data_IF_024591942816
#
_entry.id   IF_024591942816
#
_cell.length_a   1.000
_cell.length_b   1.000
_cell.length_c   1.000
_cell.angle_alpha   90.00
_cell.angle_beta   90.00
_cell.angle_gamma   90.00
#
_symmetry.space_group_name_H-M   'P 1'
#
loop_
_entity.id
_entity.type
_entity.pdbx_description
1 polymer ?
#
# COMPACT_ATOMS: atom_id res chain seq x y z
N UNK A 1 -5.09 -4.05 -25.26
CA UNK A 1 -4.83 -4.98 -24.15
C UNK A 1 -5.14 -4.63 -22.99
N UNK A 2 -6.21 -5.75 -22.22
CA UNK A 2 -6.78 -5.44 -20.81
C UNK A 2 -5.69 -6.04 -19.96
N UNK A 3 -5.85 -5.29 -18.75
CA UNK A 3 -5.27 -5.24 -17.05
C UNK A 3 -6.10 -5.96 -16.21
N UNK A 4 -6.63 -7.08 -16.68
CA UNK A 4 -7.66 -7.61 -15.58
C UNK A 4 -7.09 -7.43 -14.52
N UNK A 5 -5.88 -8.65 -13.72
CA UNK A 5 -5.53 -8.93 -12.75
C UNK A 5 -5.07 -7.38 -11.69
N UNK A 6 -4.39 -6.39 -12.80
CA UNK A 6 -4.15 -5.78 -12.08
C UNK A 6 -5.33 -4.49 -11.71
N UNK A 7 -6.20 -4.40 -12.98
CA UNK A 7 -7.12 -3.48 -12.54
C UNK A 7 -8.35 -4.19 -11.38
N UNK A 8 -8.27 -5.36 -10.72
CA UNK A 8 -8.76 -6.00 -9.82
C UNK A 8 -8.63 -5.74 -8.54
N UNK A 9 -7.20 -5.77 -8.56
CA UNK A 9 -6.25 -5.33 -7.62
C UNK A 9 -5.75 -3.93 -6.86
N UNK A 10 -6.09 -3.08 -8.16
CA UNK A 10 -6.14 -1.45 -7.98
C UNK A 10 -7.38 -1.21 -7.26
N UNK A 11 -8.55 -1.86 -7.83
CA UNK A 11 -10.08 -1.12 -7.28
C UNK A 11 -10.09 -1.62 -5.60
N UNK A 12 -9.47 -2.68 -5.28
CA UNK A 12 -9.60 -3.14 -4.05
C UNK A 12 -8.56 -2.25 -3.02
N UNK A 13 -7.63 -1.80 -3.81
CA UNK A 13 -6.36 -1.09 -2.73
C UNK A 13 -6.77 0.12 -2.62
N UNK A 14 -7.78 0.84 -3.86
CA UNK A 14 -8.49 1.94 -3.98
C UNK A 14 -9.12 2.10 -2.59
N UNK A 15 -10.38 0.93 -2.44
CA UNK A 15 -10.84 0.64 -1.28
C UNK A 15 -10.54 0.80 0.05
N UNK A 16 -9.17 0.01 0.25
CA UNK A 16 -8.84 0.62 1.40
C UNK A 16 -8.36 1.80 1.75
N UNK A 17 -7.59 2.59 0.90
CA UNK A 17 -7.04 3.82 0.75
C UNK A 17 -8.69 4.83 0.56
N UNK A 18 -9.35 4.64 0.68
CA UNK A 18 -10.89 5.61 0.75
C UNK A 18 -10.93 5.51 2.41
N UNK A 19 -11.07 4.32 3.01
CA UNK A 19 -11.00 4.25 4.47
C UNK A 19 -9.83 5.01 5.19
N UNK A 20 -8.78 4.95 4.90
CA UNK A 20 -7.44 5.47 5.20
C UNK A 20 -7.73 7.28 5.11
N UNK A 21 -8.64 7.75 3.80
CA UNK A 21 -8.53 8.85 3.82
C UNK A 21 -9.67 9.43 4.78
N UNK A 22 -10.89 8.88 4.84
CA UNK A 22 -11.98 8.77 5.93
C UNK A 22 -11.77 8.58 7.44
N UNK A 23 -10.32 7.69 8.00
CA UNK A 23 -9.95 8.05 9.14
C UNK A 23 -9.14 9.32 9.31
N UNK A 24 -8.57 9.65 8.22
CA UNK A 24 -7.77 11.30 8.74
C UNK A 24 -8.90 12.40 8.62
N UNK A 25 -9.87 12.27 7.71
CA UNK A 25 -10.65 13.02 7.97
C UNK A 25 -11.05 13.41 9.25
N UNK A 26 -11.95 11.87 9.98
CA UNK A 26 -12.85 11.56 10.86
C UNK A 26 -11.75 12.13 12.44
N UNK A 27 -10.72 11.42 12.13
CA UNK A 27 -9.52 12.37 13.59
C UNK A 27 -9.45 14.03 13.27
N UNK A 28 -9.16 14.15 12.23
CA UNK A 28 -8.97 15.98 12.17
C UNK A 28 -10.06 16.48 12.45
N UNK A 29 -11.37 16.06 12.36
CA UNK A 29 -12.57 16.83 13.12
C UNK A 29 -12.85 16.05 14.35
N UNK A 30 -12.42 15.44 14.36
CA UNK A 30 -12.79 15.36 15.96
C UNK A 30 -12.09 16.01 17.41
N UNK A 31 -10.59 16.66 16.96
CA UNK A 31 -9.33 16.79 17.44
C UNK A 31 -9.76 18.36 16.84
N UNK A 32 -10.48 18.86 16.07
CA UNK A 32 -10.05 20.13 15.68
C UNK A 32 -8.97 20.92 15.03
N UNK A 33 -8.09 19.76 14.14
CA UNK A 33 -7.27 20.13 13.80
C UNK A 33 -7.11 20.19 12.13
N UNK A 34 -7.30 21.90 11.78
CA UNK A 34 -7.12 21.97 10.11
C UNK A 34 -6.03 21.57 9.47
N UNK A 35 -4.69 21.84 9.71
CA UNK A 35 -3.38 21.31 9.36
C UNK A 35 -2.62 20.98 10.30
N UNK A 36 -1.45 20.45 9.80
CA UNK A 36 -0.78 19.52 10.19
C UNK A 36 -0.80 18.78 11.30
N UNK A 37 -0.06 18.88 12.34
CA UNK A 37 -0.63 17.76 13.66
C UNK A 37 -0.76 18.73 15.10
N UNK A 38 -0.36 19.47 15.32
CA UNK A 38 -0.74 20.31 16.49
C UNK A 38 -0.34 19.54 17.61
N UNK A 39 0.37 19.05 17.68
CA UNK A 39 0.95 18.02 18.63
C UNK A 39 -0.25 17.09 18.91
N UNK A 40 -0.65 15.98 18.38
CA UNK A 40 -1.60 15.15 18.51
C UNK A 40 -1.30 14.22 17.46
N UNK A 41 -0.88 13.27 18.49
CA UNK A 41 -0.63 11.92 18.13
C UNK A 41 -1.32 11.29 16.93
N UNK A 42 -2.73 11.27 17.39
CA UNK A 42 -3.83 10.32 16.58
C UNK A 42 -3.89 11.24 15.24
N UNK A 43 -3.58 12.61 14.99
CA UNK A 43 -3.31 12.99 13.94
C UNK A 43 -2.32 12.24 12.99
N UNK A 44 -1.18 12.48 13.71
CA UNK A 44 -0.06 11.82 12.79
C UNK A 44 -0.15 10.61 12.96
N UNK A 45 -0.05 9.87 13.80
CA UNK A 45 -0.44 8.11 13.00
C UNK A 45 -1.71 8.04 11.97
N UNK A 46 -2.89 8.92 12.07
CA UNK A 46 -3.51 8.86 10.88
C UNK A 46 -3.09 8.87 9.39
N UNK A 47 -2.26 9.67 9.49
CA UNK A 47 -1.58 10.36 8.17
C UNK A 47 -0.20 10.24 7.84
N UNK A 48 0.37 9.34 8.65
CA UNK A 48 1.40 7.84 8.68
C UNK A 48 0.51 6.96 8.01
N UNK A 49 -0.86 6.53 8.47
CA UNK A 49 -1.21 5.01 7.82
C UNK A 49 -1.96 5.66 6.48
N UNK A 50 -2.01 6.90 5.95
CA UNK A 50 -2.80 7.31 4.78
C UNK A 50 -1.14 7.11 3.81
N UNK A 51 -0.55 7.85 4.30
CA UNK A 51 1.11 8.17 3.64
C UNK A 51 1.54 7.05 3.53
N UNK A 52 2.12 5.83 3.77
CA UNK A 52 2.42 4.93 4.36
C UNK A 52 2.02 4.61 2.64
N UNK A 53 0.98 4.43 2.65
CA UNK A 53 -0.46 3.80 1.54
C UNK A 53 0.07 4.60 -0.02
N UNK A 54 -0.14 5.59 0.44
CA UNK A 54 0.18 6.55 -1.05
C UNK A 54 1.75 6.27 -1.63
N UNK A 55 2.52 6.41 -1.19
CA UNK A 55 3.82 6.35 -0.76
C UNK A 55 4.30 4.46 -1.77
N UNK A 56 4.05 4.04 -1.43
CA UNK A 56 4.16 2.70 -1.97
C UNK A 56 3.15 1.78 -2.60
N UNK A 57 2.21 2.26 -3.05
CA UNK A 57 0.72 0.87 -3.11
C UNK A 57 0.63 1.91 -4.65
N UNK A 58 0.46 2.73 -5.28
CA UNK A 58 0.99 3.37 -6.18
C UNK A 58 2.15 2.76 -7.48
N UNK A 59 3.35 2.59 -6.95
CA UNK A 59 4.36 2.68 -7.43
C UNK A 59 4.01 0.56 -7.37
N UNK A 60 3.56 -0.10 -6.87
CA UNK A 60 3.38 -1.47 -6.94
C UNK A 60 2.32 -1.56 -8.09
N UNK A 61 1.00 -0.74 -8.36
CA UNK A 61 0.37 -0.94 -9.37
C UNK A 61 0.58 -0.80 -10.89
N UNK A 62 1.62 0.58 -10.80
CA UNK A 62 2.17 0.57 -11.67
C UNK A 62 3.44 -0.04 -12.54
N UNK A 63 3.79 -1.05 -10.79
CA UNK A 63 4.45 -2.18 -11.96
C UNK A 63 4.01 -3.38 -12.29
N UNK A 64 2.79 -3.46 -11.58
CA UNK A 64 2.19 -4.64 -11.90
C UNK A 64 1.53 -4.64 -13.34
N UNK A 65 0.94 -3.28 -13.40
CA UNK A 65 0.37 -3.17 -14.95
C UNK A 65 1.88 -2.95 -16.01
N UNK A 66 2.60 -2.71 -15.68
CA UNK A 66 3.48 -2.92 -16.72
C UNK A 66 3.91 -4.46 -16.91
N UNK A 67 3.94 -4.76 -15.83
CA UNK A 67 4.45 -6.78 -16.00
C UNK A 67 3.17 -7.32 -16.48
N UNK A 68 1.89 -6.79 -16.44
CA UNK A 68 0.46 -7.80 -17.12
C UNK A 68 0.76 -7.41 -18.39
N UNK A 69 1.22 -6.23 -18.64
CA UNK A 69 1.63 -5.47 -20.53
C UNK A 69 2.41 -6.36 -20.77
N UNK A 70 3.21 -6.71 -20.16
CA UNK A 70 4.60 -7.10 -20.67
C UNK A 70 4.20 -9.01 -20.60
N UNK A 71 3.48 -9.40 -20.72
CA UNK A 71 2.89 -10.65 -20.88
C UNK A 71 3.29 -11.73 -19.13
N UNK A 72 3.37 -10.95 -18.12
CA UNK A 72 3.62 -11.90 -17.12
C UNK A 72 2.38 -12.45 -16.43
N UNK A 73 2.57 -14.04 -16.07
CA UNK A 73 1.51 -14.88 -16.11
C UNK A 73 0.68 -14.52 -15.08
N UNK A 74 -0.60 -15.05 -15.04
CA UNK A 74 -1.24 -14.71 -13.97
C UNK A 74 -1.43 -14.77 -12.44
N UNK A 75 -0.50 -15.88 -12.17
CA UNK A 75 -0.31 -16.48 -10.94
C UNK A 75 0.73 -15.72 -10.38
N UNK A 76 1.60 -15.01 -11.02
CA UNK A 76 2.85 -14.21 -10.07
C UNK A 76 1.85 -12.83 -9.94
N UNK A 77 1.12 -12.67 -10.56
CA UNK A 77 0.42 -11.00 -10.32
C UNK A 77 -0.34 -11.11 -9.57
N UNK A 78 -1.51 -12.32 -9.20
CA UNK A 78 -2.02 -12.59 -7.76
C UNK A 78 -1.67 -12.67 -6.89
N UNK A 79 -0.16 -13.05 -6.67
CA UNK A 79 0.01 -13.88 -5.31
C UNK A 79 0.80 -12.34 -4.80
N UNK A 80 1.33 -11.48 -5.97
CA UNK A 80 1.78 -9.72 -5.71
C UNK A 80 0.29 -9.15 -4.85
N UNK A 81 -0.89 -8.94 -5.97
CA UNK A 81 -1.63 -8.51 -5.43
C UNK A 81 -2.28 -8.82 -4.16
N UNK A 82 -2.34 -10.19 -3.57
CA UNK A 82 -2.65 -10.97 -2.44
C UNK A 82 -2.16 -10.74 -1.56
N UNK A 83 -0.56 -10.65 -1.48
CA UNK A 83 0.34 -10.19 -0.32
C UNK A 83 0.50 -8.91 -0.22
N UNK A 84 0.07 -7.89 -1.30
CA UNK A 84 -0.07 -6.33 -1.39
C UNK A 84 -1.17 -5.50 -0.40
N UNK A 85 -2.39 -6.63 -0.59
CA UNK A 85 -3.84 -6.35 -0.16
C UNK A 85 -3.64 -6.94 1.07
N UNK A 86 -3.01 -7.96 1.64
CA UNK A 86 -3.02 -8.68 2.85
C UNK A 86 -2.40 -7.36 3.60
N UNK A 87 -0.75 -7.33 3.43
CA UNK A 87 0.36 -6.38 3.74
C UNK A 87 -0.47 -5.24 4.11
N UNK A 88 -1.39 -4.22 3.32
CA UNK A 88 -2.07 -3.10 3.73
C UNK A 88 -3.10 -3.03 4.46
N UNK A 89 -4.16 -4.28 4.61
CA UNK A 89 -4.60 -4.69 5.99
C UNK A 89 -3.91 -4.62 7.12
N UNK A 90 -3.10 -4.93 7.41
CA UNK A 90 -2.57 -5.21 8.46
C UNK A 90 -1.76 -4.38 8.90
N UNK A 91 -1.02 -3.29 8.06
CA UNK A 91 0.15 -2.41 8.47
C UNK A 91 -0.63 -1.43 9.05
N UNK A 92 -1.71 -0.67 8.80
CA UNK A 92 -2.17 0.33 9.52
C UNK A 92 -2.17 0.06 11.01
N UNK A 93 -2.66 -1.00 11.76
CA UNK A 93 -2.82 -1.56 13.16
C UNK A 93 -1.37 -0.89 13.94
N UNK A 94 -0.29 -1.43 12.82
CA UNK A 94 0.98 -1.26 13.91
C UNK A 94 1.53 0.42 13.95
N UNK A 95 1.04 1.03 13.13
CA UNK A 95 1.33 2.43 13.48
C UNK A 95 1.13 3.13 14.71
N UNK A 96 1.71 3.13 15.55
CA UNK A 96 1.42 3.96 16.99
C UNK A 96 2.90 4.49 17.63
N UNK A 97 3.21 5.50 17.63
CA UNK A 97 4.31 6.85 18.17
C UNK A 97 4.07 5.63 19.41
N UNK A 98 3.78 5.38 20.27
CA UNK A 98 4.72 4.63 21.58
C UNK A 98 5.13 3.47 21.33
N UNK A 99 5.02 2.86 19.90
CA UNK A 99 5.64 1.24 19.71
C UNK A 99 5.95 1.42 17.98
N UNK A 100 7.18 1.86 17.94
CA UNK A 100 7.98 1.41 16.80
C UNK A 100 8.07 0.81 16.17
N UNK A 101 8.03 -0.74 16.97
CA UNK A 101 8.86 -2.04 16.46
C UNK A 101 7.31 -2.98 16.36
N UNK A 102 5.80 -2.09 16.04
CA UNK A 102 5.03 -3.36 16.33
C UNK A 102 4.92 -4.59 14.92
N UNK A 103 4.80 -5.26 15.25
CA UNK A 103 4.86 -6.57 14.55
C UNK A 103 4.32 -6.34 13.04
N UNK A 104 2.74 -5.78 13.01
CA UNK A 104 2.11 -5.71 11.86
C UNK A 104 2.67 -4.36 11.29
N UNK A 105 3.27 -3.42 11.87
CA UNK A 105 4.04 -2.42 10.92
C UNK A 105 5.24 -2.92 10.07
N UNK A 106 6.14 -3.91 10.82
CA UNK A 106 6.97 -4.61 10.25
C UNK A 106 6.84 -5.69 8.98
N UNK A 107 5.68 -6.68 9.46
CA UNK A 107 5.48 -7.41 8.50
C UNK A 107 5.13 -6.86 6.99
N UNK A 108 4.18 -5.48 7.37
CA UNK A 108 3.30 -4.87 6.55
C UNK A 108 4.58 -4.33 5.18
N UNK A 109 5.26 -3.70 6.05
CA UNK A 109 6.40 -3.14 5.03
C UNK A 109 7.18 -3.75 4.46
N UNK A 110 7.76 -4.79 4.95
CA UNK A 110 8.27 -5.95 4.41
C UNK A 110 8.09 -7.00 3.29
N UNK A 111 6.38 -7.24 3.79
CA UNK A 111 5.72 -7.46 2.43
C UNK A 111 5.46 -6.70 1.37
N UNK A 112 5.57 -5.11 1.49
CA UNK A 112 5.35 -4.64 0.59
C UNK A 112 6.59 -4.28 -0.34
N UNK A 113 7.64 -4.00 -0.12
CA UNK A 113 8.73 -4.22 -0.34
C UNK A 113 9.36 -5.31 -0.71
N UNK A 114 9.39 -6.80 -0.73
CA UNK A 114 9.05 -7.78 -1.33
C UNK A 114 8.72 -8.07 -2.81
N UNK A 115 7.59 -7.13 -2.64
CA UNK A 115 6.17 -7.32 -3.85
C UNK A 115 6.79 -6.52 -4.48
N UNK A 116 7.35 -4.87 -4.05
CA UNK A 116 8.18 -4.15 -5.12
C UNK A 116 9.42 -4.69 -5.73
N UNK A 117 10.08 -5.39 -4.75
CA UNK A 117 11.22 -6.19 -5.40
C UNK A 117 11.11 -7.66 -6.27
N UNK A 118 10.17 -7.84 -6.16
CA UNK A 118 9.76 -9.31 -7.28
C UNK A 118 9.10 -8.58 -8.42
N UNK A 119 8.10 -7.40 -8.86
CA UNK A 119 7.89 -6.84 -9.45
C UNK A 119 8.98 -6.10 -10.25
N UNK A 120 9.61 -5.21 -10.05
CA UNK A 120 10.93 -5.04 -10.66
C UNK A 120 12.11 -5.69 -11.21
N UNK A 121 11.94 -6.68 -10.27
CA UNK A 121 13.33 -8.02 -10.98
C UNK A 121 12.12 -8.53 -12.39
N UNK A 122 10.79 -9.09 -12.18
CA UNK A 122 10.35 -9.53 -13.08
C UNK A 122 10.32 -8.56 -14.42
N UNK A 123 10.58 -7.23 -14.04
CA UNK A 123 10.40 -6.47 -15.59
C UNK A 123 11.72 -6.02 -16.13
N UNK A 124 12.73 -6.58 -15.10
CA UNK A 124 14.06 -6.14 -16.06
C UNK A 124 14.40 -7.64 -16.42
N UNK A 125 14.34 -8.38 -15.98
CA UNK A 125 14.08 -9.85 -16.59
C UNK A 125 13.51 -10.11 -17.76
N UNK A 126 12.41 -9.85 -18.05
CA UNK A 126 11.60 -9.71 -19.43
C UNK A 126 12.02 -8.46 -20.46
N UNK A 127 12.95 -7.51 -20.11
CA UNK A 127 13.53 -7.38 -20.93
C UNK A 127 15.04 -7.25 -21.49
N UNK A 128 15.82 -8.33 -20.86
CA UNK A 128 16.75 -8.88 -21.10
C UNK A 128 16.90 -10.16 -21.41
N UNK A 129 15.91 -10.88 -21.56
CA UNK A 129 15.47 -12.67 -22.12
C UNK A 129 14.43 -12.04 -23.68
#
# INVERSE_FOLDING_TARGET
MTLPVTAFYAALLTLIYIVLVQLVIRTRLQVKVGLGENGNDAVLQAVRRQGNFVENVPLAIVLMALAEAGGSGALLLNLCGIVLVAARLIHPFGIDVGRPSHPARILGAVATTAVLLVLAVTLILQRLI
#
